data_IF_267799430640
#
_entry.id   IF_267799430640
#
_cell.length_a   1.000
_cell.length_b   1.000
_cell.length_c   1.000
_cell.angle_alpha   90.00
_cell.angle_beta   90.00
_cell.angle_gamma   90.00
#
_symmetry.space_group_name_H-M   'P 1'
#
loop_
_entity.id
_entity.type
_entity.pdbx_description
1 polymer ?
#
# COMPACT_ATOMS: atom_id res chain seq x y z
N UNK A 1 7.56 -12.94 17.16
CA UNK A 1 6.01 -12.85 16.14
C UNK A 1 6.39 -11.31 15.73
N UNK A 2 5.95 -11.54 14.27
CA UNK A 2 5.93 -10.54 13.20
C UNK A 2 5.12 -9.34 13.57
N UNK A 3 4.97 -8.36 13.65
CA UNK A 3 4.40 -6.94 13.51
C UNK A 3 4.09 -6.28 12.56
N UNK A 4 3.67 -6.21 12.09
CA UNK A 4 2.71 -5.62 10.88
C UNK A 4 1.64 -4.37 10.90
N UNK A 5 2.22 -3.20 10.34
CA UNK A 5 1.08 -1.94 9.65
C UNK A 5 0.25 -2.33 8.79
N UNK A 6 -0.62 -2.33 8.35
CA UNK A 6 -1.37 -2.00 7.12
C UNK A 6 -1.98 -0.72 6.92
N UNK A 7 -1.79 0.36 6.51
CA UNK A 7 -3.11 1.52 6.09
C UNK A 7 -4.04 1.30 5.47
N UNK A 8 -5.51 1.63 5.89
CA UNK A 8 -6.29 1.30 4.76
C UNK A 8 -7.41 0.08 5.14
N UNK A 9 -7.18 -0.41 6.11
CA UNK A 9 -7.28 -2.20 5.98
C UNK A 9 -8.52 -2.27 6.67
N UNK A 10 -9.74 -1.23 6.60
CA UNK A 10 -11.00 -1.78 7.19
C UNK A 10 -11.68 -2.05 6.03
N UNK A 11 -11.23 -2.24 5.00
CA UNK A 11 -11.93 -3.12 3.81
C UNK A 11 -10.76 -3.50 2.76
N UNK A 12 -11.83 -4.19 1.14
CA UNK A 12 -11.12 -4.56 0.11
C UNK A 12 -9.36 -5.06 0.55
N UNK A 13 -8.91 -4.60 -0.27
CA UNK A 13 -7.54 -5.33 -0.32
C UNK A 13 -6.73 -5.31 1.26
N UNK A 14 -6.58 -4.11 1.54
CA UNK A 14 -5.89 -4.03 3.02
C UNK A 14 -6.73 -5.02 3.90
N UNK A 15 -8.17 -5.17 4.14
CA UNK A 15 -8.51 -6.20 4.96
C UNK A 15 -8.26 -7.49 4.52
N UNK A 16 -8.48 -8.11 3.38
CA UNK A 16 -8.13 -9.40 3.08
C UNK A 16 -6.19 -9.52 3.30
N UNK A 17 -5.74 -8.63 2.69
CA UNK A 17 -3.96 -8.64 3.51
C UNK A 17 -4.07 -9.50 5.02
N UNK A 18 -4.73 -8.16 5.65
CA UNK A 18 -4.67 -8.22 7.25
C UNK A 18 -5.31 -9.50 7.47
N UNK A 19 -6.35 -9.92 7.14
CA UNK A 19 -6.96 -11.43 7.76
C UNK A 19 -5.78 -12.49 7.47
N UNK A 20 -5.30 -12.40 6.09
CA UNK A 20 -4.22 -13.59 5.48
C UNK A 20 -3.45 -13.55 6.71
N UNK A 21 -2.55 -12.23 6.91
CA UNK A 21 -1.37 -11.89 7.97
C UNK A 21 -1.39 -12.43 9.14
N UNK A 22 -2.96 -12.14 9.76
CA UNK A 22 -3.20 -12.90 10.96
C UNK A 22 -3.14 -14.18 11.00
N UNK A 23 -3.66 -14.77 9.63
CA UNK A 23 -4.37 -16.36 10.05
C UNK A 23 -2.99 -17.12 9.56
N UNK A 24 -1.59 -16.36 9.81
CA UNK A 24 -0.19 -16.47 9.03
C UNK A 24 0.85 -16.11 10.95
N UNK A 25 0.30 -15.64 11.53
CA UNK A 25 0.62 -15.82 12.34
C UNK A 25 1.33 -14.53 12.48
N UNK A 26 0.71 -12.82 11.94
CA UNK A 26 1.41 -12.07 12.39
C UNK A 26 0.34 -11.13 13.76
N UNK A 27 1.18 -10.32 13.95
CA UNK A 27 0.37 -9.37 15.06
C UNK A 27 0.39 -8.33 14.19
N UNK A 28 -1.22 -8.07 13.76
CA UNK A 28 -1.63 -6.97 12.68
C UNK A 28 -2.11 -5.66 13.92
N UNK A 29 -1.54 -4.18 13.48
CA UNK A 29 -2.18 -3.33 13.33
C UNK A 29 -2.85 -2.38 11.92
N UNK A 30 -4.48 -3.18 12.89
CA UNK A 30 -5.32 -2.42 11.09
C UNK A 30 -5.43 -1.33 11.02
N UNK A 31 -4.83 -0.19 10.36
CA UNK A 31 -5.22 1.16 10.40
C UNK A 31 -6.17 1.44 9.42
N UNK A 32 -6.93 2.59 10.23
CA UNK A 32 -7.85 3.30 9.56
C UNK A 32 -8.36 3.96 10.12
N UNK A 33 -8.68 5.05 9.03
CA UNK A 33 -8.88 6.91 9.41
C UNK A 33 -10.33 7.18 9.96
N UNK A 34 -11.21 5.96 9.61
CA UNK A 34 -12.80 6.00 10.85
C UNK A 34 -12.48 4.67 11.72
N UNK A 35 -12.61 5.23 12.29
CA UNK A 35 -11.84 4.74 14.21
C UNK A 35 -13.05 3.61 14.20
N UNK A 36 -14.38 3.84 13.79
CA UNK A 36 -15.62 2.68 14.05
C UNK A 36 -15.27 1.74 13.68
N UNK A 37 -15.07 1.77 11.78
CA UNK A 37 -15.12 0.98 10.60
C UNK A 37 -13.60 0.08 11.15
N UNK A 38 -12.39 0.84 11.37
CA UNK A 38 -11.38 0.43 11.97
C UNK A 38 -11.40 -0.80 12.68
N UNK A 39 -12.49 -0.84 14.33
CA UNK A 39 -12.77 -1.44 15.00
C UNK A 39 -13.28 -2.56 14.29
N UNK A 40 -14.63 -2.05 14.26
CA UNK A 40 -15.29 -3.57 13.65
C UNK A 40 -14.50 -4.47 12.68
N UNK A 41 -13.88 -4.18 11.87
CA UNK A 41 -13.10 -5.17 10.47
C UNK A 41 -11.97 -5.33 11.42
N UNK A 42 -11.47 -5.16 12.42
CA UNK A 42 -10.00 -5.82 13.38
C UNK A 42 -10.53 -6.52 14.27
N UNK A 43 -11.69 -6.29 14.80
CA UNK A 43 -12.66 -7.56 15.74
C UNK A 43 -12.89 -9.20 14.69
N UNK A 44 -13.06 -8.09 13.74
CA UNK A 44 -13.45 -9.78 12.94
C UNK A 44 -12.40 -10.75 12.70
N UNK A 45 -11.67 -9.93 12.38
CA UNK A 45 -10.11 -10.89 12.26
C UNK A 45 -8.88 -11.11 13.42
N UNK A 46 -9.26 -10.80 14.85
CA UNK A 46 -8.84 -10.59 16.25
C UNK A 46 -7.59 -9.40 15.88
N UNK A 47 -7.79 -8.81 15.09
CA UNK A 47 -6.29 -7.53 14.55
C UNK A 47 -6.41 -6.56 15.52
N UNK A 48 -5.23 -6.32 15.81
CA UNK A 48 -5.50 -4.67 16.50
C UNK A 48 -6.24 -3.72 16.03
N UNK A 49 -6.84 -2.57 16.02
CA UNK A 49 -7.80 -1.52 15.23
C UNK A 49 -6.35 -0.27 15.57
N UNK A 50 -6.07 0.58 14.53
CA UNK A 50 -5.00 1.54 15.01
C UNK A 50 -5.83 2.99 13.94
N UNK A 51 -6.33 3.92 14.49
CA UNK A 51 -6.96 4.84 13.96
C UNK A 51 -5.59 5.70 13.44
N UNK A 52 -5.50 6.04 11.72
CA UNK A 52 -4.75 6.09 11.21
C UNK A 52 -5.29 7.03 9.85
N UNK A 53 -5.08 8.34 10.11
CA UNK A 53 -5.17 8.93 8.83
C UNK A 53 -4.14 9.45 7.96
N UNK A 54 -3.97 9.37 6.71
CA UNK A 54 -2.56 9.28 6.47
C UNK A 54 -2.74 10.70 5.76
N UNK A 55 -3.17 11.31 5.90
CA UNK A 55 -3.84 13.10 5.44
C UNK A 55 -3.34 13.89 6.55
N UNK A 56 -3.51 13.51 7.44
CA UNK A 56 -2.97 13.70 8.64
C UNK A 56 -1.66 13.90 9.39
N UNK A 57 -0.73 14.43 9.93
CA UNK A 57 0.46 13.97 10.16
C UNK A 57 0.62 13.86 11.86
N UNK A 58 -0.74 14.36 12.68
CA UNK A 58 -0.75 14.27 14.23
C UNK A 58 -1.13 12.44 14.24
N UNK A 59 -2.22 12.45 13.11
CA UNK A 59 -2.57 10.67 13.16
C UNK A 59 -1.88 10.02 12.97
N UNK A 60 -0.80 10.13 12.48
CA UNK A 60 -0.02 9.35 12.15
C UNK A 60 0.87 9.35 12.53
N UNK A 61 2.31 10.44 13.45
CA UNK A 61 2.59 10.75 14.50
C UNK A 61 2.32 9.59 15.80
N UNK A 62 0.51 10.30 16.00
CA UNK A 62 -0.01 8.93 17.11
C UNK A 62 -0.01 7.51 17.18
N UNK A 63 -0.23 6.97 15.97
CA UNK A 63 -0.05 5.72 15.51
C UNK A 63 0.87 4.84 15.62
N UNK A 64 2.30 5.88 15.59
CA UNK A 64 3.69 5.56 15.35
C UNK A 64 4.11 5.51 17.08
N UNK A 65 3.13 6.21 17.64
CA UNK A 65 3.70 6.32 19.52
C UNK A 65 3.00 5.13 19.94
N UNK A 66 2.20 4.73 19.22
CA UNK A 66 0.86 3.40 20.12
C UNK A 66 1.93 2.71 20.04
N UNK A 67 2.53 1.99 18.28
CA UNK A 67 3.13 1.03 18.09
C UNK A 67 4.13 1.02 19.12
N UNK A 68 5.16 1.93 18.97
CA UNK A 68 6.17 1.98 19.93
C UNK A 68 6.13 1.95 21.57
N UNK A 69 5.51 2.44 22.01
CA UNK A 69 5.00 1.98 23.31
C UNK A 69 4.01 0.60 23.48
N UNK A 70 3.75 0.52 22.74
CA UNK A 70 3.45 -1.14 22.93
C UNK A 70 4.37 -2.29 22.56
N UNK A 71 5.11 -1.89 21.39
CA UNK A 71 6.17 -3.26 20.66
C UNK A 71 7.27 -2.82 20.80
N UNK A 72 7.75 -1.44 20.36
CA UNK A 72 8.80 -0.79 20.21
C UNK A 72 9.55 -1.48 18.72
N UNK A 73 8.86 -2.31 17.74
CA UNK A 73 9.38 -2.08 16.38
C UNK A 73 8.16 -2.20 15.52
N UNK A 74 8.23 -2.20 14.30
CA UNK A 74 7.45 -2.87 13.08
C UNK A 74 8.42 -3.86 12.46
N UNK A 75 8.16 -4.92 11.95
CA UNK A 75 8.77 -5.59 11.20
C UNK A 75 8.01 -5.22 9.76
N UNK A 76 6.67 -5.58 9.49
CA UNK A 76 6.18 -5.13 8.31
C UNK A 76 5.15 -3.93 7.81
N UNK A 77 5.68 -2.92 7.28
CA UNK A 77 4.39 -1.86 6.38
C UNK A 77 4.11 -2.10 5.54
N UNK A 78 2.78 -2.33 5.47
CA UNK A 78 2.22 -2.21 4.21
C UNK A 78 1.47 -0.63 3.76
N UNK A 79 1.83 -0.25 3.22
CA UNK A 79 1.65 1.51 2.47
C UNK A 79 0.17 0.71 1.35
N UNK A 80 -1.14 0.80 1.64
CA UNK A 80 -2.21 0.25 1.03
C UNK A 80 -3.21 1.39 1.30
N UNK A 81 -3.44 2.08 1.34
CA UNK A 81 -4.30 3.32 1.68
C UNK A 81 -4.16 3.97 0.02
N UNK A 82 -5.15 4.04 -0.56
CA UNK A 82 -4.99 4.86 -1.66
C UNK A 82 -6.29 5.11 -2.67
N UNK A 83 -6.78 6.17 -3.06
CA UNK A 83 -7.63 6.80 -3.86
C UNK A 83 -7.68 6.32 -5.36
N UNK A 84 -8.45 6.47 -6.38
CA UNK A 84 -8.74 6.33 -7.99
C UNK A 84 -8.69 7.57 -8.50
N UNK A 85 -8.92 8.62 -7.68
CA UNK A 85 -9.14 10.07 -7.99
C UNK A 85 -10.32 10.03 -9.34
N UNK A 86 -11.17 9.55 -8.84
CA UNK A 86 -12.52 9.68 -10.58
C UNK A 86 -11.94 8.97 -11.61
N UNK A 87 -11.61 7.75 -12.11
CA UNK A 87 -11.02 6.86 -13.24
C UNK A 87 -12.53 7.42 -14.47
N UNK A 88 -12.19 7.30 -15.11
CA UNK A 88 -13.07 7.92 -16.51
C UNK A 88 -13.02 9.20 -16.80
N UNK A 89 -12.32 10.06 -15.91
CA UNK A 89 -12.33 11.99 -16.42
C UNK A 89 -11.94 12.08 -17.60
N UNK A 90 -11.92 12.88 -18.46
CA UNK A 90 -11.43 13.13 -19.68
C UNK A 90 -10.22 14.05 -19.08
N UNK A 91 -8.87 13.28 -20.16
CA UNK A 91 -7.77 14.74 -19.42
C UNK A 91 -7.82 16.12 -19.72
N UNK A 92 -8.65 16.34 -20.44
CA UNK A 92 -8.39 17.62 -20.69
C UNK A 92 -9.59 18.10 -19.85
N UNK A 93 -9.89 17.78 -18.64
CA UNK A 93 -10.79 18.10 -17.38
C UNK A 93 -10.06 18.10 -16.17
N UNK A 94 -9.26 17.09 -16.15
CA UNK A 94 -8.26 17.16 -14.90
C UNK A 94 -7.26 19.09 -14.65
N UNK A 95 -7.92 18.92 -13.32
CA UNK A 95 -7.33 20.42 -12.82
C UNK A 95 -6.10 20.18 -11.84
N UNK A 96 -5.23 20.78 -11.49
CA UNK A 96 -3.64 20.53 -10.71
C UNK A 96 -4.55 20.30 -9.25
N UNK A 97 -5.84 20.88 -8.75
CA UNK A 97 -6.48 20.65 -7.63
C UNK A 97 -6.42 18.96 -7.90
N UNK A 98 -7.36 18.59 -8.55
CA UNK A 98 -7.78 16.87 -8.56
C UNK A 98 -6.43 16.11 -8.46
N UNK A 99 -5.33 16.79 -9.10
CA UNK A 99 -4.36 15.77 -9.30
C UNK A 99 -3.96 16.12 -7.42
N UNK A 100 -3.83 17.46 -7.12
CA UNK A 100 -3.42 17.53 -5.41
C UNK A 100 -3.78 16.39 -4.60
N UNK A 101 -5.13 16.31 -5.13
CA UNK A 101 -6.34 15.50 -3.98
C UNK A 101 -5.65 14.04 -4.18
N UNK A 102 -5.03 13.12 -5.26
CA UNK A 102 -4.58 12.08 -5.42
C UNK A 102 -3.75 11.68 -4.63
N UNK A 103 -2.70 12.89 -4.95
CA UNK A 103 -0.93 12.88 -4.72
C UNK A 103 -1.18 12.93 -3.32
N UNK A 104 -2.06 13.64 -3.01
CA UNK A 104 -1.67 13.81 -1.08
C UNK A 104 -2.06 12.46 -0.57
N UNK A 105 -2.80 11.87 -1.07
CA UNK A 105 -3.11 10.58 -0.22
C UNK A 105 -2.16 9.64 -0.80
N UNK A 106 -1.55 9.53 -2.20
CA UNK A 106 -1.16 7.90 -2.75
C UNK A 106 0.44 8.10 -2.95
N UNK A 107 0.66 9.58 -2.57
CA UNK A 107 2.24 10.39 -2.85
C UNK A 107 2.73 10.88 -1.34
N UNK A 108 2.12 11.74 -0.82
CA UNK A 108 2.67 12.11 0.41
C UNK A 108 2.00 11.38 1.45
N UNK A 109 1.10 10.54 1.69
CA UNK A 109 0.54 10.65 2.68
C UNK A 109 1.31 8.44 2.91
N UNK A 110 1.64 8.15 1.81
CA UNK A 110 2.63 7.29 1.45
C UNK A 110 4.24 7.65 2.20
N UNK A 111 4.96 8.70 2.14
CA UNK A 111 6.01 9.45 2.39
C UNK A 111 5.54 10.06 3.96
N UNK A 112 4.68 10.24 4.19
CA UNK A 112 4.18 10.76 6.00
C UNK A 112 4.48 9.29 6.29
N UNK A 113 3.95 8.20 6.16
CA UNK A 113 3.34 7.28 7.01
C UNK A 113 4.86 5.95 7.11
N UNK A 114 5.10 6.61 6.01
CA UNK A 114 6.88 5.65 5.69
C UNK A 114 7.92 6.72 6.46
N UNK A 115 7.48 7.87 6.72
CA UNK A 115 8.60 8.34 7.57
C UNK A 115 8.36 8.46 9.25
N UNK A 116 7.78 8.55 9.70
CA UNK A 116 7.12 8.34 10.98
C UNK A 116 7.53 6.90 11.59
N UNK A 117 7.34 6.04 10.56
CA UNK A 117 7.60 4.52 10.95
C UNK A 117 8.89 4.07 10.80
N UNK A 118 9.79 4.39 9.92
CA UNK A 118 11.02 4.52 9.87
C UNK A 118 11.80 4.35 11.24
N UNK A 119 11.48 4.84 11.93
CA UNK A 119 13.00 4.27 13.53
C UNK A 119 12.05 2.85 14.09
N UNK A 120 11.23 2.76 13.95
CA UNK A 120 10.58 1.29 14.62
C UNK A 120 10.82 0.38 13.33
N UNK A 121 10.91 0.36 12.39
CA UNK A 121 11.10 -0.11 11.54
C UNK A 121 12.73 -0.65 10.79
N UNK A 122 13.88 0.22 11.83
CA UNK A 122 14.64 0.29 12.10
C UNK A 122 15.33 -0.47 13.16
N UNK A 123 14.98 -1.00 14.08
CA UNK A 123 14.28 -1.57 14.99
C UNK A 123 14.30 -3.37 15.21
N UNK A 124 13.41 -3.27 13.95
CA UNK A 124 13.25 -4.62 12.91
C UNK A 124 14.68 -5.60 13.12
N UNK A 125 14.70 -6.51 12.72
CA UNK A 125 15.89 -7.52 12.59
C UNK A 125 15.70 -7.65 11.20
N UNK A 126 14.34 -7.79 10.54
CA UNK A 126 14.04 -8.14 8.85
C UNK A 126 13.28 -7.30 8.21
N UNK A 127 13.17 -5.56 8.55
CA UNK A 127 11.94 -5.30 8.42
C UNK A 127 11.72 -5.02 6.57
N UNK A 128 10.76 -4.65 6.56
CA UNK A 128 9.54 -4.76 4.80
C UNK A 128 8.87 -3.80 5.12
N UNK A 129 8.93 -3.17 3.38
CA UNK A 129 7.91 -2.32 2.97
C UNK A 129 7.30 -2.62 2.21
N UNK A 130 6.17 -2.83 1.91
CA UNK A 130 5.35 -3.08 0.53
C UNK A 130 4.41 -2.07 0.21
N UNK A 131 4.84 -1.22 -0.44
CA UNK A 131 4.11 -0.30 -1.05
C UNK A 131 3.30 -0.64 -2.88
N UNK A 132 1.60 -0.52 -2.25
CA UNK A 132 0.31 -1.15 -2.97
C UNK A 132 0.63 -0.01 -4.17
N UNK A 133 1.13 -0.64 -5.44
CA UNK A 133 1.24 0.33 -6.25
C UNK A 133 0.01 -0.18 -7.57
N UNK A 134 0.32 -0.16 -9.07
CA UNK A 134 -0.55 -0.57 -9.73
C UNK A 134 0.27 -0.30 -11.00
N UNK A 135 -0.43 -1.97 -12.30
CA UNK A 135 0.20 -1.62 -13.63
C UNK A 135 0.08 -0.30 -14.53
N UNK A 136 -0.90 0.54 -13.87
CA UNK A 136 -0.91 1.81 -14.62
C UNK A 136 -0.31 2.94 -13.99
N UNK A 137 0.62 2.27 -12.77
CA UNK A 137 2.31 2.97 -12.60
C UNK A 137 3.28 3.24 -13.70
N UNK A 138 3.40 1.93 -14.30
CA UNK A 138 4.47 1.25 -15.17
C UNK A 138 4.49 2.38 -16.51
N UNK A 139 5.60 2.80 -16.90
CA UNK A 139 5.66 3.27 -18.05
C UNK A 139 5.32 2.99 -19.04
N UNK A 140 6.14 1.17 -18.84
CA UNK A 140 6.20 0.48 -20.19
C UNK A 140 5.05 -0.32 -20.01
N UNK A 141 4.38 -0.72 -19.32
CA UNK A 141 2.89 -1.89 -19.00
C UNK A 141 2.11 -0.32 -19.86
N UNK A 142 1.70 0.78 -19.40
CA UNK A 142 1.03 1.69 -20.24
C UNK A 142 1.20 2.19 -21.22
N UNK A 143 2.59 2.15 -21.80
CA UNK A 143 2.55 2.09 -23.41
C UNK A 143 2.48 0.98 -23.56
N UNK A 144 2.68 -0.36 -23.80
CA UNK A 144 2.16 -1.27 -24.70
C UNK A 144 0.95 -1.60 -24.46
N UNK A 145 0.38 -1.72 -26.30
CA UNK A 145 -0.42 -2.08 -27.05
C UNK A 145 -1.21 -3.36 -26.58
N UNK A 146 -0.23 -4.45 -26.23
CA UNK A 146 -0.64 -5.43 -25.79
C UNK A 146 -1.39 -5.48 -24.66
N UNK A 147 -1.21 -4.59 -24.00
CA UNK A 147 -2.04 -4.61 -22.54
C UNK A 147 -3.09 -4.05 -22.16
N UNK A 148 -4.02 -4.28 -21.32
CA UNK A 148 -5.06 -4.07 -20.77
C UNK A 148 -5.11 -2.67 -20.56
N UNK A 149 -4.02 -2.01 -19.58
CA UNK A 149 -3.59 -1.06 -18.95
C UNK A 149 -3.43 0.46 -19.79
N UNK A 150 -3.04 0.00 -21.30
CA UNK A 150 -2.53 0.78 -21.73
C UNK A 150 -3.76 1.77 -22.73
N UNK A 151 -5.18 0.78 -22.32
CA UNK A 151 -6.41 1.30 -23.06
C UNK A 151 -6.76 1.99 -22.07
N UNK A 152 -5.98 2.28 -20.76
CA UNK A 152 -6.99 2.81 -19.66
C UNK A 152 -6.54 4.51 -19.60
N UNK A 153 -7.12 5.64 -19.28
CA UNK A 153 -6.32 7.01 -19.02
C UNK A 153 -6.84 7.27 -17.77
N UNK A 154 -6.24 7.87 -17.12
CA UNK A 154 -6.41 8.34 -15.87
C UNK A 154 -4.91 9.31 -15.24
N UNK A 155 -4.71 10.88 -15.88
CA UNK A 155 -3.78 11.53 -15.55
C UNK A 155 -3.33 11.70 -13.88
N UNK A 156 -4.19 11.78 -13.05
CA UNK A 156 -3.79 11.81 -11.92
C UNK A 156 -4.01 10.47 -10.61
N UNK A 157 -4.40 9.56 -10.99
CA UNK A 157 -4.00 7.79 -10.68
C UNK A 157 -2.51 7.45 -11.46
N UNK A 158 -2.53 7.32 -12.59
CA UNK A 158 -1.17 7.11 -13.26
C UNK A 158 0.15 7.81 -12.55
N UNK A 159 -0.06 9.33 -13.08
CA UNK A 159 1.11 9.84 -12.24
C UNK A 159 1.43 9.63 -10.74
N UNK A 160 0.85 9.60 -9.83
CA UNK A 160 0.58 9.39 -8.56
C UNK A 160 1.05 7.50 -8.67
N UNK A 161 0.72 6.79 -9.02
CA UNK A 161 1.17 5.57 -8.99
C UNK A 161 2.59 5.30 -9.60
N UNK A 162 3.22 6.16 -10.79
CA UNK A 162 4.53 6.31 -11.00
C UNK A 162 5.35 6.63 -9.82
N UNK A 163 4.96 7.80 -9.59
CA UNK A 163 5.51 8.96 -8.34
C UNK A 163 5.68 7.69 -7.23
N UNK A 164 4.92 7.10 -6.87
CA UNK A 164 5.30 5.87 -5.30
C UNK A 164 6.09 4.53 -5.80
N UNK A 165 6.12 4.56 -7.74
CA UNK A 165 7.70 3.19 -7.90
C UNK A 165 8.61 4.06 -7.81
N UNK A 166 8.84 5.22 -8.24
CA UNK A 166 9.95 5.94 -7.97
C UNK A 166 10.37 6.16 -6.80
N UNK A 167 9.54 6.69 -5.64
CA UNK A 167 9.72 6.58 -4.37
C UNK A 167 9.86 5.20 -3.63
N UNK A 168 9.55 4.22 -4.27
CA UNK A 168 9.90 2.74 -3.92
C UNK A 168 11.55 2.65 -4.00
N UNK A 169 12.24 2.67 -4.89
CA UNK A 169 13.48 2.38 -5.80
C UNK A 169 14.06 3.52 -5.22
N UNK A 170 14.34 4.60 -4.55
CA UNK A 170 14.58 5.67 -3.35
C UNK A 170 14.84 5.46 -2.43
N UNK A 171 13.94 4.88 -2.00
CA UNK A 171 13.94 3.81 -0.39
C UNK A 171 14.55 2.71 -0.67
N UNK A 172 14.49 1.81 -1.46
CA UNK A 172 15.21 0.71 -0.99
C UNK A 172 16.77 0.87 -1.16
N UNK A 173 17.43 2.41 -1.81
CA UNK A 173 18.85 2.29 -2.61
C UNK A 173 18.73 3.02 -0.87
N UNK A 174 18.34 3.70 -0.31
CA UNK A 174 18.70 4.70 1.07
C UNK A 174 18.43 3.55 2.30
N UNK A 175 18.01 2.51 2.06
CA UNK A 175 17.81 1.45 2.87
C UNK A 175 18.26 0.36 2.81
N UNK A 176 19.34 0.29 2.78
CA UNK A 176 19.69 -1.48 1.91
C UNK A 176 19.28 -2.37 2.87
N UNK A 177 19.51 -2.04 4.20
CA UNK A 177 18.80 -2.83 5.07
C UNK A 177 17.67 -3.82 5.44
N UNK A 178 16.68 -2.82 4.58
CA UNK A 178 15.42 -3.12 4.12
C UNK A 178 14.79 -3.78 3.36
N UNK A 179 14.23 -4.69 3.14
CA UNK A 179 12.92 -4.98 2.11
C UNK A 179 12.11 -4.44 1.45
N UNK A 180 12.16 -3.30 0.69
CA UNK A 180 11.07 -2.64 -0.11
C UNK A 180 10.98 -2.53 -1.17
N UNK A 181 9.62 -2.74 -1.76
CA UNK A 181 9.35 -3.23 -2.85
C UNK A 181 7.72 -2.12 -3.47
N UNK A 182 7.50 -2.32 -4.80
CA UNK A 182 6.11 -1.90 -5.02
C UNK A 182 5.54 -3.32 -5.45
N UNK A 183 4.45 -3.59 -5.53
CA UNK A 183 3.39 -4.28 -5.81
C UNK A 183 2.13 -4.17 -6.68
N UNK A 184 2.10 -4.84 -7.80
CA UNK A 184 0.58 -4.44 -8.25
C UNK A 184 -0.29 -5.28 -8.00
N UNK A 185 -1.59 -5.65 -7.69
CA UNK A 185 -2.35 -6.29 -7.33
C UNK A 185 -3.52 -7.02 -8.34
N UNK A 186 -3.25 -6.41 -9.60
CA UNK A 186 -4.02 -6.53 -10.74
C UNK A 186 -5.03 -5.75 -10.99
N UNK A 187 -5.83 -5.83 -11.59
CA UNK A 187 -7.63 -5.35 -11.88
C UNK A 187 -8.23 -6.14 -10.92
N UNK A 188 -8.35 -5.58 -9.63
CA UNK A 188 -9.22 -6.62 -8.63
C UNK A 188 -10.47 -5.49 -8.34
N UNK A 189 -12.01 -6.32 -8.53
CA UNK A 189 -12.97 -5.73 -8.09
C UNK A 189 -13.31 -5.01 -6.56
N UNK A 190 -12.98 -4.22 -6.57
CA UNK A 190 -13.24 -3.46 -5.01
C UNK A 190 -14.25 -2.03 -5.39
N UNK A 191 -14.60 -1.47 -4.23
CA UNK A 191 -15.30 0.20 -4.64
C UNK A 191 -14.60 0.68 -4.75
N UNK A 192 -12.92 0.63 -4.63
CA UNK A 192 -12.08 1.87 -5.83
C UNK A 192 -12.42 1.62 -7.31
N UNK A 193 -13.16 0.81 -7.89
CA UNK A 193 -12.91 0.60 -9.54
C UNK A 193 -14.61 0.75 -9.32
N UNK A 194 -15.43 0.20 -8.48
CA UNK A 194 -16.97 -0.09 -8.52
C UNK A 194 -17.66 -1.55 -8.98
N UNK A 195 -16.30 -2.00 -8.74
CA UNK A 195 -16.44 -3.32 -8.72
C UNK A 195 -16.45 -3.76 -10.23
N UNK A 196 -15.67 -3.30 -10.65
CA UNK A 196 -15.34 -3.82 -12.16
C UNK A 196 -14.08 -4.51 -12.23
N UNK A 197 -13.50 -4.93 -11.42
CA UNK A 197 -12.63 -5.80 -11.52
C UNK A 197 -12.64 -6.95 -12.38
N UNK A 198 -11.71 -8.04 -12.48
CA UNK A 198 -11.96 -9.40 -13.06
C UNK A 198 -11.19 -9.81 -12.28
N UNK A 199 -10.93 -9.76 -11.10
CA UNK A 199 -9.57 -10.45 -9.71
C UNK A 199 -10.44 -10.26 -9.06
N UNK A 200 -10.43 -11.48 -7.97
CA UNK A 200 -11.02 -11.42 -6.89
C UNK A 200 -10.31 -10.56 -5.69
N UNK A 201 -10.94 -10.10 -4.61
CA UNK A 201 -9.96 -9.47 -3.74
C UNK A 201 -9.27 -10.57 -3.17
N UNK A 202 -9.40 -12.00 -2.67
CA UNK A 202 -8.50 -12.66 -2.68
C UNK A 202 -7.10 -13.26 -3.81
N UNK A 203 -7.27 -12.83 -4.61
CA UNK A 203 -6.55 -13.20 -6.00
C UNK A 203 -5.57 -11.62 -5.91
N UNK A 204 -6.27 -10.51 -5.68
CA UNK A 204 -5.64 -9.06 -5.60
C UNK A 204 -4.58 -8.93 -4.44
N UNK A 205 -4.86 -9.58 -3.63
CA UNK A 205 -4.34 -9.49 -1.90
C UNK A 205 -3.03 -10.84 -2.13
N UNK A 206 -3.11 -11.59 -2.57
CA UNK A 206 -1.87 -12.25 -2.81
C UNK A 206 -0.14 -11.96 -3.14
N UNK A 207 -0.32 -11.55 -3.98
CA UNK A 207 0.92 -10.51 -3.86
C UNK A 207 1.74 -9.74 -2.84
N UNK A 208 0.47 -8.94 -2.35
CA UNK A 208 0.62 -8.10 -1.04
C UNK A 208 1.48 -8.72 0.20
N UNK A 209 0.49 -9.75 0.19
CA UNK A 209 0.72 -10.81 0.93
C UNK A 209 1.97 -11.66 1.19
N UNK A 210 2.54 -12.34 -0.74
CA UNK A 210 3.52 -12.70 -0.47
C UNK A 210 4.82 -12.24 0.01
N UNK A 211 4.56 -10.85 -0.64
CA UNK A 211 5.21 -9.59 -0.39
C UNK A 211 5.83 -9.41 0.82
N UNK A 212 4.97 -8.88 1.83
CA UNK A 212 4.83 -8.93 3.17
C UNK A 212 5.51 -9.78 3.92
N UNK A 213 5.42 -11.05 3.22
CA UNK A 213 6.40 -12.45 4.33
C UNK A 213 7.53 -12.62 3.53
N UNK A 214 8.06 -11.81 3.08
CA UNK A 214 9.58 -12.46 2.48
C UNK A 214 10.91 -12.18 3.39
N UNK A 215 11.63 -13.05 3.63
CA UNK A 215 12.43 -12.89 4.48
C UNK A 215 13.73 -12.27 4.50
N UNK A 216 14.91 -11.62 4.73
CA UNK A 216 16.05 -11.03 4.93
C UNK A 216 16.48 -10.91 3.52
N UNK A 217 16.81 -12.33 2.84
CA UNK A 217 17.65 -12.17 1.89
C UNK A 217 16.46 -12.29 0.78
N UNK A 218 15.40 -11.83 0.70
CA UNK A 218 14.03 -11.40 -0.22
C UNK A 218 14.69 -10.00 -1.14
N UNK A 219 13.88 -9.82 -2.66
CA UNK A 219 14.17 -9.17 -3.05
C UNK A 219 13.94 -7.34 -2.41
N UNK A 220 14.56 -6.74 -2.37
CA UNK A 220 14.77 -4.91 -2.75
C UNK A 220 14.71 -4.07 -4.23
N UNK A 221 14.06 -3.22 -3.84
CA UNK A 221 14.09 -2.07 -4.63
C UNK A 221 13.29 -2.71 -6.51
N UNK A 222 12.64 -4.03 -6.31
CA UNK A 222 11.93 -4.45 -7.09
C UNK A 222 10.60 -4.34 -7.33
N UNK A 223 9.90 -4.54 -8.65
CA UNK A 223 8.37 -4.31 -8.36
C UNK A 223 7.90 -4.96 -9.10
N UNK A 224 6.60 -6.07 -8.48
CA UNK A 224 5.85 -7.42 -8.59
C UNK A 224 4.25 -7.32 -8.78
N UNK A 225 4.07 -8.47 -9.19
CA UNK A 225 2.62 -9.16 -9.44
C UNK A 225 2.76 -10.59 -8.78
N UNK A 226 1.33 -11.20 -9.02
CA UNK A 226 0.89 -12.02 -9.12
C UNK A 226 2.06 -12.74 -9.91
N UNK A 227 2.05 -12.54 -11.65
CA UNK A 227 2.86 -13.44 -12.46
C UNK A 227 4.32 -12.85 -12.51
N UNK A 228 4.43 -12.40 -11.01
CA UNK A 228 6.05 -11.91 -11.30
C UNK A 228 6.81 -10.84 -11.65
N UNK A 229 7.53 -10.22 -11.60
CA UNK A 229 8.43 -9.02 -11.88
C UNK A 229 7.46 -8.08 -13.09
N UNK A 230 7.39 -6.94 -12.75
CA UNK A 230 7.02 -5.99 -13.45
C UNK A 230 7.93 -4.73 -13.83
N UNK A 231 7.92 -4.11 -15.36
CA UNK A 231 8.70 -3.41 -15.82
C UNK A 231 7.94 -2.00 -14.68
N UNK A 232 9.28 -1.51 -14.95
CA UNK A 232 9.58 -0.13 -14.17
C UNK A 232 8.51 0.57 -15.51
#
# INVERSE_FOLDING_TARGET
MTTTLITGANKSLGFETARRLTEAGHTIYLGSRDEQRGKEAAGRIGARPIQLDVLSDDSVQAAAGLVRDEVGHLDVLVNNAGISGGLGRSPGDVTAADMRAVHETNVFGVVRVTHAFLPLLAASSAPVIVMVSSGMGSLTVTTDPSRFESTLVSVSYTSSKAALNMITTQYAKAFPAMRINAVDPGYTGTDFNQHRGTQTVGEGAEIIVRMASIGPDGPTGGYFSAAGPVPW
#
